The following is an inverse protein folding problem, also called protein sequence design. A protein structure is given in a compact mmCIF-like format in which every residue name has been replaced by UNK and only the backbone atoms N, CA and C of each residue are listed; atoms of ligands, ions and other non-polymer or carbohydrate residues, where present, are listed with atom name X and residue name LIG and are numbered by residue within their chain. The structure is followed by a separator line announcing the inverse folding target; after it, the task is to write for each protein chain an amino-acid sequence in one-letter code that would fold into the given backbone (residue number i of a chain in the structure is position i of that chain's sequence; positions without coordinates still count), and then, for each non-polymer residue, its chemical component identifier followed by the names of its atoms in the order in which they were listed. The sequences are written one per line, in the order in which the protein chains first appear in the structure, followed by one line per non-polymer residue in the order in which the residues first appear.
data_IF_414959420781
#
_entry.id   IF_414959420781
#
_cell.length_a   1.000
_cell.length_b   1.000
_cell.length_c   1.000
_cell.angle_alpha   90.00
_cell.angle_beta   90.00
_cell.angle_gamma   90.00
#
_symmetry.space_group_name_H-M   'P 1'
#
loop_
_entity.id
_entity.type
_entity.pdbx_description
1 polymer ?
#
# COMPACT_ATOMS: atom_id res chain seq x y z
N UNK A 1 13.64 -5.29 14.27
CA UNK A 1 14.45 -4.07 15.18
C UNK A 1 13.46 -3.45 15.84
N UNK A 2 12.25 -2.28 15.50
CA UNK A 2 11.24 -1.59 15.94
C UNK A 2 10.25 -2.60 16.80
N UNK A 3 9.98 -3.48 16.45
CA UNK A 3 8.81 -4.58 16.69
C UNK A 3 9.87 -5.31 18.07
N UNK A 4 11.10 -5.69 17.98
CA UNK A 4 11.94 -6.68 19.08
C UNK A 4 12.08 -5.65 19.77
N UNK A 5 12.23 -4.21 19.77
CA UNK A 5 12.48 -3.00 21.09
C UNK A 5 11.21 -2.71 21.68
N UNK A 6 10.02 -2.65 20.97
CA UNK A 6 8.51 -2.98 21.99
C UNK A 6 8.50 -4.29 22.87
N UNK A 7 8.54 -5.09 22.22
CA UNK A 7 9.18 -6.02 23.24
C UNK A 7 9.77 -5.95 24.52
N UNK A 8 11.05 -5.92 24.15
CA UNK A 8 11.82 -5.68 25.27
C UNK A 8 11.89 -4.62 26.24
N UNK A 9 10.91 -3.66 25.56
CA UNK A 9 10.40 -2.92 27.12
C UNK A 9 8.89 -2.82 27.64
N UNK A 10 8.46 -4.15 27.25
CA UNK A 10 7.00 -4.54 27.87
C UNK A 10 6.15 -3.92 27.27
N UNK A 11 6.28 -3.50 25.82
CA UNK A 11 5.12 -2.75 24.98
C UNK A 11 4.22 -4.13 23.74
N UNK A 12 2.86 -4.24 24.05
CA UNK A 12 2.73 -5.15 23.20
C UNK A 12 2.41 -4.12 21.91
N UNK A 13 2.77 -5.01 20.31
CA UNK A 13 2.59 -4.73 19.06
C UNK A 13 1.19 -5.35 18.39
N UNK A 14 0.53 -4.25 18.26
CA UNK A 14 -0.69 -4.99 16.54
C UNK A 14 -0.36 -4.71 15.79
N UNK A 15 -0.04 -5.60 15.01
CA UNK A 15 0.17 -4.90 13.24
C UNK A 15 -1.82 -5.37 12.57
N UNK A 16 -1.84 -4.32 12.47
CA UNK A 16 -3.32 -3.25 11.84
C UNK A 16 -3.21 -3.17 10.55
N UNK A 17 -4.00 -3.97 9.88
CA UNK A 17 -4.00 -4.04 7.85
C UNK A 17 -3.04 -5.17 7.44
N UNK A 18 -2.61 -6.53 7.97
CA UNK A 18 -1.66 -7.49 7.31
C UNK A 18 -2.04 -7.45 5.77
N UNK A 19 -3.19 -7.42 5.42
CA UNK A 19 -3.55 -7.31 3.84
C UNK A 19 -3.71 -6.28 3.33
N UNK A 20 -2.91 -5.52 3.52
CA UNK A 20 -2.85 -4.07 2.71
C UNK A 20 -3.68 -3.15 1.84
N UNK A 21 -4.93 -3.52 2.42
CA UNK A 21 -6.53 -3.35 2.32
C UNK A 21 -6.54 -4.27 0.64
N UNK A 22 -6.53 -5.46 0.50
CA UNK A 22 -6.71 -6.36 -0.40
C UNK A 22 -5.30 -6.25 -1.33
N UNK A 23 -4.38 -5.88 -1.24
CA UNK A 23 -2.99 -6.16 -2.10
C UNK A 23 -2.60 -7.36 -2.07
N UNK A 24 -2.86 -7.83 -0.60
CA UNK A 24 -1.98 -9.11 -0.15
C UNK A 24 -3.12 -10.46 -0.21
N UNK A 25 -3.32 -10.96 -1.42
CA UNK A 25 -4.53 -12.15 -1.14
C UNK A 25 -4.60 -13.23 -0.53
N UNK A 26 -3.18 -13.87 -0.25
CA UNK A 26 -2.91 -15.14 0.54
C UNK A 26 -3.30 -14.59 1.76
N UNK A 27 -4.04 -14.74 2.62
CA UNK A 27 -4.65 -14.24 3.84
C UNK A 27 -3.88 -15.23 4.96
N UNK A 28 -4.08 -16.89 4.82
CA UNK A 28 -3.03 -17.48 5.45
C UNK A 28 -1.55 -17.21 5.35
N UNK A 29 -0.48 -16.79 4.32
CA UNK A 29 0.24 -16.68 4.53
C UNK A 29 0.73 -15.26 4.87
N UNK A 30 -0.21 -13.94 4.33
CA UNK A 30 0.18 -12.58 5.45
C UNK A 30 -0.03 -13.07 7.10
N UNK A 31 -0.43 -14.01 7.70
CA UNK A 31 -0.88 -14.25 8.70
C UNK A 31 0.73 -15.27 9.46
N UNK A 32 0.65 -16.11 8.93
CA UNK A 32 2.15 -16.94 8.58
C UNK A 32 3.05 -15.91 9.26
N UNK A 33 3.37 -14.84 8.32
CA UNK A 33 4.59 -14.02 7.89
C UNK A 33 4.18 -12.82 9.48
N UNK A 34 3.38 -12.84 9.27
CA UNK A 34 3.39 -11.41 10.38
C UNK A 34 3.46 -12.00 12.06
N UNK A 35 2.73 -13.76 12.38
CA UNK A 35 2.69 -14.35 13.53
C UNK A 35 4.02 -15.22 13.47
N UNK A 36 5.02 -15.24 12.63
CA UNK A 36 5.92 -16.18 13.17
C UNK A 36 6.98 -15.23 13.42
N UNK A 37 6.39 -13.88 13.75
CA UNK A 37 7.61 -13.31 14.52
C UNK A 37 6.84 -13.30 16.35
N UNK A 38 7.69 -14.02 16.88
CA UNK A 38 7.39 -13.83 18.25
C UNK A 38 6.99 -12.49 18.92
N UNK A 39 7.94 -11.81 18.63
CA UNK A 39 7.40 -10.25 19.35
C UNK A 39 5.80 -9.60 18.47
N UNK A 40 5.46 -10.02 17.84
CA UNK A 40 4.46 -9.63 17.63
C UNK A 40 2.75 -9.91 18.17
N UNK A 41 2.49 -9.25 19.36
CA UNK A 41 1.46 -9.67 20.12
C UNK A 41 0.17 -9.99 19.39
N UNK A 42 -0.22 -8.69 18.78
CA UNK A 42 -1.85 -9.20 17.96
C UNK A 42 -1.83 -9.06 16.50
N UNK A 43 -2.73 -9.36 15.44
CA UNK A 43 -2.62 -9.29 14.41
C UNK A 43 -4.18 -8.93 14.02
N UNK A 44 -4.45 -7.76 13.40
CA UNK A 44 -6.01 -7.71 12.91
C UNK A 44 -6.60 -7.55 12.25
N UNK A 45 -6.34 -8.77 10.75
CA UNK A 45 -6.37 -8.94 9.28
C UNK A 45 -8.14 -8.07 9.51
N UNK A 46 -8.20 -8.06 8.13
CA UNK A 46 -10.02 -7.72 7.22
C UNK A 46 -10.15 -8.81 6.85
N UNK A 47 -11.85 -8.74 6.64
CA UNK A 47 -12.41 -9.79 5.92
C UNK A 47 -13.67 -9.25 5.11
N UNK A 48 -14.02 -9.59 4.22
CA UNK A 48 -15.59 -9.36 3.56
C UNK A 48 -16.63 -10.96 2.99
N UNK A 49 -15.52 -12.07 3.16
CA UNK A 49 -16.55 -13.26 3.12
C UNK A 49 -16.12 -14.36 4.18
N UNK A 50 -16.57 -15.08 4.16
CA UNK A 50 -16.16 -16.29 5.29
C UNK A 50 -14.82 -17.08 4.28
N UNK A 51 -14.52 -16.93 3.50
CA UNK A 51 -13.26 -17.48 2.89
C UNK A 51 -12.19 -17.13 3.27
N UNK A 52 -12.33 -15.94 3.29
CA UNK A 52 -11.19 -14.60 4.00
C UNK A 52 -11.20 -15.13 5.05
N UNK A 53 -12.31 -15.58 6.17
CA UNK A 53 -12.00 -15.56 7.80
C UNK A 53 -11.26 -17.30 7.86
N UNK A 54 -11.58 -18.35 7.06
CA UNK A 54 -11.01 -19.27 6.96
C UNK A 54 -9.42 -19.35 6.58
N UNK A 55 -8.98 -18.44 5.99
CA UNK A 55 -7.82 -18.77 5.46
C UNK A 55 -7.03 -17.56 6.74
N UNK A 56 -7.89 -16.76 7.17
CA UNK A 56 -7.09 -15.99 8.54
C UNK A 56 -6.62 -16.85 9.51
N UNK A 57 -7.73 -18.06 10.00
CA UNK A 57 -7.51 -18.72 10.80
C UNK A 57 -6.77 -19.84 10.75
N UNK A 58 -6.37 -20.43 9.70
CA UNK A 58 -5.25 -21.60 9.06
C UNK A 58 -3.79 -20.67 9.54
N UNK A 59 -3.81 -19.19 9.00
CA UNK A 59 -2.65 -18.73 8.85
C UNK A 59 -2.64 -18.35 10.31
N UNK A 60 -3.15 -18.03 11.21
CA UNK A 60 -2.96 -17.78 12.81
C UNK A 60 -2.80 -19.00 13.54
N UNK A 61 -3.27 -20.33 13.16
CA UNK A 61 -3.08 -21.38 13.90
C UNK A 61 -1.84 -22.27 14.26
N UNK A 62 -0.92 -21.59 13.43
CA UNK A 62 0.37 -21.93 13.46
C UNK A 62 1.55 -20.28 13.41
N UNK A 63 2.14 -20.66 14.65
CA UNK A 63 3.52 -19.16 15.22
C UNK A 63 4.75 -19.75 14.60
N UNK A 64 5.20 -21.02 14.04
CA UNK A 64 6.12 -21.47 13.94
C UNK A 64 6.80 -20.44 13.30
N UNK A 65 8.20 -20.54 12.93
CA UNK A 65 9.49 -19.83 12.51
C UNK A 65 8.56 -20.77 10.59
N UNK A 66 8.91 -19.67 9.71
CA UNK A 66 8.26 -19.90 7.86
C UNK A 66 9.04 -20.68 7.66
N UNK A 67 8.36 -22.03 7.23
CA UNK A 67 9.33 -22.81 5.84
C UNK A 67 10.14 -22.26 4.91
N UNK A 68 11.02 -22.94 4.27
CA UNK A 68 11.30 -21.97 2.95
C UNK A 68 10.51 -22.27 2.18
N UNK A 69 9.61 -22.96 1.59
CA UNK A 69 8.32 -22.37 0.50
C UNK A 69 7.96 -21.42 1.12
N UNK A 70 7.14 -21.20 2.20
CA UNK A 70 6.34 -20.07 2.61
C UNK A 70 7.61 -18.58 2.22
N UNK A 71 8.79 -18.70 2.89
CA UNK A 71 9.61 -17.52 2.63
C UNK A 71 10.01 -17.24 0.98
N UNK A 72 9.79 -18.27 0.25
CA UNK A 72 9.74 -18.38 -1.19
C UNK A 72 8.83 -17.59 -1.73
N UNK A 73 7.69 -18.11 -1.54
CA UNK A 73 6.10 -17.36 -1.47
C UNK A 73 5.97 -15.52 -1.27
N UNK A 74 6.56 -15.74 -0.04
CA UNK A 74 6.66 -14.11 0.73
C UNK A 74 7.25 -13.44 -0.29
N UNK A 75 8.69 -13.89 -0.77
CA UNK A 75 9.48 -13.18 -1.93
C UNK A 75 8.95 -12.87 -3.21
N UNK A 76 8.23 -14.06 -4.11
CA UNK A 76 6.98 -13.89 -4.49
C UNK A 76 6.37 -12.73 -4.42
N UNK A 77 5.27 -12.35 -3.66
CA UNK A 77 4.69 -11.51 -3.54
C UNK A 77 5.36 -9.72 -3.16
N UNK A 78 6.60 -9.69 -2.39
CA UNK A 78 7.29 -8.60 -2.42
C UNK A 78 8.00 -8.24 -3.78
N UNK A 79 8.40 -9.43 -5.03
CA UNK A 79 9.19 -8.91 -6.11
C UNK A 79 7.72 -8.40 -7.06
N UNK A 80 6.68 -9.05 -6.93
CA UNK A 80 5.20 -8.52 -7.15
C UNK A 80 4.83 -7.02 -6.87
N UNK A 81 4.48 -6.41 -5.67
CA UNK A 81 4.41 -5.73 -5.21
C UNK A 81 4.74 -4.45 -5.52
N UNK A 82 6.52 -4.59 -5.57
CA UNK A 82 7.29 -3.54 -5.66
C UNK A 82 7.67 -3.12 -4.51
N UNK A 83 8.49 -1.89 -5.00
CA UNK A 83 8.84 -0.68 -3.71
C UNK A 83 8.13 0.42 -4.19
N UNK A 84 7.78 0.77 -5.21
CA UNK A 84 7.02 2.47 -5.51
C UNK A 84 5.81 2.42 -5.28
N UNK A 85 5.35 2.14 -3.66
CA UNK A 85 4.22 3.11 -3.28
C UNK A 85 4.14 4.12 -2.26
N UNK A 86 3.36 5.07 -2.77
CA UNK A 86 3.25 6.62 -1.94
C UNK A 86 2.96 6.12 -0.32
N UNK A 87 3.75 6.45 0.77
CA UNK A 87 3.20 6.17 2.36
C UNK A 87 2.56 7.68 2.76
N UNK A 88 2.04 8.59 1.30
CA UNK A 88 0.98 9.38 2.04
C UNK A 88 1.96 10.50 3.46
N UNK A 89 3.27 10.56 3.31
CA UNK A 89 4.01 11.44 4.44
C UNK A 89 3.88 13.36 4.04
N UNK A 90 3.48 13.15 3.07
CA UNK A 90 3.54 14.66 2.42
C UNK A 90 4.57 15.29 2.28
N UNK A 91 6.25 14.55 2.08
CA UNK A 91 7.41 15.61 2.72
C UNK A 91 7.70 15.97 1.11
N UNK A 92 7.05 14.97 0.21
CA UNK A 92 7.34 16.30 -1.20
C UNK A 92 6.50 17.20 -1.32
N UNK A 93 5.58 17.50 -0.62
CA UNK A 93 4.84 18.80 -0.62
C UNK A 93 5.92 20.22 -0.24
N UNK A 94 5.57 21.41 -0.59
CA UNK A 94 4.37 22.11 -1.96
C UNK A 94 5.07 21.67 -3.30
N UNK A 95 4.46 20.97 -4.00
CA UNK A 95 4.87 21.17 -5.41
C UNK A 95 4.74 22.98 -5.70
N UNK A 96 5.73 22.68 -7.18
CA UNK A 96 6.01 23.86 -7.38
C UNK A 96 4.64 24.27 -8.26
N UNK A 97 3.94 24.02 -8.37
CA UNK A 97 2.73 24.16 -9.49
C UNK A 97 1.67 23.75 -8.78
N UNK A 98 1.56 23.48 -7.58
CA UNK A 98 0.30 23.36 -6.80
C UNK A 98 -0.16 21.85 -6.60
N UNK A 99 -0.20 20.94 -7.29
CA UNK A 99 -0.13 19.06 -7.55
C UNK A 99 -0.15 19.31 -6.33
N UNK A 100 -1.64 18.21 -5.26
CA UNK A 100 -1.32 17.42 -3.92
C UNK A 100 -1.49 16.15 -4.87
N UNK A 101 0.08 16.03 -4.36
CA UNK A 101 0.93 14.51 -4.92
C UNK A 101 0.27 13.39 -4.46
N UNK A 102 0.27 13.46 -3.15
CA UNK A 102 -0.13 11.99 -2.56
C UNK A 102 -1.28 12.04 -2.53
N UNK A 103 -2.25 12.60 -2.56
CA UNK A 103 -3.78 12.58 -3.25
C UNK A 103 -3.96 12.40 -4.54
N UNK A 104 -2.97 12.51 -5.55
CA UNK A 104 -3.29 11.81 -6.69
C UNK A 104 -2.64 10.41 -6.91
N UNK A 105 -1.70 10.01 -6.24
CA UNK A 105 -1.37 8.44 -5.75
C UNK A 105 -2.40 7.80 -4.91
N UNK A 106 -3.03 8.20 -4.04
CA UNK A 106 -3.75 7.61 -3.42
C UNK A 106 -5.24 7.40 -4.31
N UNK A 107 -5.47 8.45 -5.01
CA UNK A 107 -7.01 8.40 -6.20
C UNK A 107 -6.39 7.07 -7.03
N UNK A 108 -5.20 7.35 -7.76
CA UNK A 108 -5.00 6.42 -8.80
C UNK A 108 -4.92 5.01 -7.80
N UNK A 109 -4.36 4.59 -7.04
CA UNK A 109 -4.42 3.31 -5.74
C UNK A 109 -5.79 2.88 -6.16
N UNK A 110 -6.83 4.07 -5.53
CA UNK A 110 -8.29 3.27 -5.71
C UNK A 110 -8.77 3.40 -7.15
N UNK A 111 -8.65 3.42 -8.42
CA UNK A 111 -8.62 3.34 -9.48
C UNK A 111 -8.09 1.99 -10.00
N UNK A 112 -6.66 1.75 -9.71
CA UNK A 112 -6.47 0.29 -9.93
C UNK A 112 -6.27 -0.90 -9.52
N UNK A 113 -6.97 -0.14 -8.20
CA UNK A 113 -6.76 -1.42 -7.06
C UNK A 113 -7.53 -1.91 -6.26
N UNK A 114 -9.31 -1.68 -6.41
CA UNK A 114 -9.84 -1.11 -5.40
C UNK A 114 -11.68 -1.24 -5.67
N UNK A 115 -11.23 -1.47 -7.29
CA UNK A 115 -12.30 -1.74 -7.98
C UNK A 115 -13.56 -0.63 -7.65
N UNK A 116 -12.86 0.42 -7.47
CA UNK A 116 -13.45 1.88 -6.80
C UNK A 116 -13.57 2.83 -7.82
N UNK A 117 -13.10 2.84 -9.20
CA UNK A 117 -13.13 3.73 -10.31
C UNK A 117 -13.75 4.83 -10.47
N UNK A 118 -15.43 4.87 -10.38
CA UNK A 118 -16.16 6.05 -9.90
C UNK A 118 -15.51 6.76 -8.70
N UNK A 119 -15.70 6.25 -7.48
CA UNK A 119 -15.43 7.44 -6.73
C UNK A 119 -13.84 8.13 -6.79
N UNK A 120 -13.16 7.12 -7.02
CA UNK A 120 -11.28 7.68 -7.51
C UNK A 120 -11.48 8.87 -8.62
N UNK A 121 -12.69 8.47 -9.49
CA UNK A 121 -12.65 9.44 -10.43
C UNK A 121 -13.39 10.39 -9.68
N UNK A 122 -14.34 10.96 -9.61
CA UNK A 122 -15.23 11.63 -8.59
C UNK A 122 -14.19 12.89 -7.62
N UNK A 123 -13.48 11.48 -6.62
CA UNK A 123 -12.47 12.33 -5.81
C UNK A 123 -10.96 13.04 -6.43
N UNK A 124 -10.74 12.17 -7.55
CA UNK A 124 -10.12 13.02 -8.39
C UNK A 124 -10.02 14.12 -8.76
N UNK A 125 -11.33 14.57 -9.63
CA UNK A 125 -12.19 15.88 -10.08
C UNK A 125 -12.36 16.84 -9.12
N UNK A 126 -12.37 16.87 -7.79
CA UNK A 126 -12.48 17.54 -6.71
C UNK A 126 -10.84 18.31 -6.37
N UNK A 127 -9.55 17.64 -7.16
CA UNK A 127 -8.55 18.36 -6.83
C UNK A 127 -8.13 19.67 -7.67
N UNK A 128 -8.07 20.51 -7.32
CA UNK A 128 -7.86 21.99 -7.73
C UNK A 128 -6.64 21.59 -9.24
N UNK A 129 -5.49 21.20 -8.80
CA UNK A 129 -4.42 20.91 -10.15
C UNK A 129 -4.41 19.33 -10.19
N UNK A 130 -4.39 19.15 -11.22
CA UNK A 130 -4.48 17.04 -12.04
C UNK A 130 -3.13 17.33 -11.98
N UNK A 131 -2.94 15.72 -11.50
CA UNK A 131 -1.19 14.97 -12.22
C UNK A 131 -0.99 15.19 -13.54
N UNK A 132 -1.48 15.90 -14.08
CA UNK A 132 -0.96 16.24 -15.47
C UNK A 132 -0.73 17.27 -15.77
N UNK A 133 -0.76 18.25 -14.86
CA UNK A 133 -0.22 19.42 -14.91
C UNK A 133 1.18 19.35 -14.16
N UNK A 134 1.81 18.15 -14.20
CA UNK A 134 3.30 18.15 -13.92
C UNK A 134 4.82 18.71 -14.52
N UNK A 135 5.08 20.08 -14.69
CA UNK A 135 6.58 20.32 -15.23
C UNK A 135 7.74 19.45 -15.45
N UNK A 136 7.75 18.10 -14.98
CA UNK A 136 9.09 17.67 -14.48
C UNK A 136 9.94 18.17 -14.03
N UNK A 137 10.06 19.18 -12.91
CA UNK A 137 10.90 20.04 -12.57
C UNK A 137 11.86 18.90 -11.07
N UNK A 138 11.35 18.12 -10.93
CA UNK A 138 12.15 16.66 -9.64
C UNK A 138 12.02 17.29 -8.83
N UNK A 139 11.39 18.61 -7.93
CA UNK A 139 12.20 18.84 -6.54
C UNK A 139 11.05 18.00 -6.05
N UNK A 140 10.29 17.58 -5.86
CA UNK A 140 9.25 16.36 -5.27
C UNK A 140 10.23 14.93 -5.09
N UNK A 141 10.99 14.60 -5.76
CA UNK A 141 11.47 13.31 -5.58
C UNK A 141 13.00 13.84 -4.69
N UNK A 142 13.92 14.83 -4.81
CA UNK A 142 14.45 15.51 -3.70
C UNK A 142 14.24 15.41 -2.14
N UNK A 143 13.19 15.21 -1.99
CA UNK A 143 12.34 15.18 -0.72
C UNK A 143 11.78 13.99 -0.55
N UNK A 144 11.41 13.03 -1.15
CA UNK A 144 11.56 11.92 -0.81
C UNK A 144 12.21 10.46 -0.02
N UNK A 145 11.98 10.67 1.17
CA UNK A 145 12.60 9.92 1.64
C UNK A 145 12.27 8.39 1.34
N UNK A 146 11.87 7.96 0.58
CA UNK A 146 11.83 6.43 0.02
C UNK A 146 12.48 6.37 -1.48
N UNK A 147 12.88 7.81 -2.05
CA UNK A 147 13.45 7.62 -3.34
C UNK A 147 12.33 7.38 -4.99
N UNK A 148 11.14 7.42 -4.81
CA UNK A 148 10.13 7.31 -5.77
C UNK A 148 10.18 8.11 -7.00
N UNK A 149 10.35 7.70 -7.73
CA UNK A 149 10.18 8.46 -9.42
C UNK A 149 8.77 9.30 -9.46
N UNK A 150 8.58 10.15 -8.74
CA UNK A 150 7.28 10.95 -8.40
C UNK A 150 6.89 11.20 -9.89
N UNK A 151 7.89 11.67 -10.76
CA UNK A 151 7.49 12.40 -11.73
C UNK A 151 6.86 11.24 -12.85
N UNK A 152 7.51 10.25 -13.01
CA UNK A 152 6.83 8.92 -13.51
C UNK A 152 5.85 8.38 -12.92
N UNK A 153 5.29 8.49 -12.13
CA UNK A 153 4.09 7.89 -10.98
C UNK A 153 3.06 9.47 -11.24
N UNK A 154 3.37 10.24 -11.32
CA UNK A 154 2.32 11.53 -11.78
C UNK A 154 2.00 11.30 -12.71
N UNK A 155 2.88 11.17 -14.23
CA UNK A 155 2.28 10.58 -15.45
C UNK A 155 1.61 9.37 -15.74
N UNK A 156 2.14 8.04 -15.03
CA UNK A 156 1.26 7.10 -14.85
C UNK A 156 -0.47 7.75 -14.30
N UNK A 157 -0.22 7.78 -13.03
CA UNK A 157 -1.63 8.56 -12.52
C UNK A 157 -2.34 9.20 -13.37
N UNK A 158 -1.92 10.70 -13.87
CA UNK A 158 -2.73 10.87 -15.27
C UNK A 158 -3.11 10.13 -16.44
N UNK A 159 -2.68 9.74 -16.51
CA UNK A 159 -2.93 8.59 -17.73
C UNK A 159 -3.86 7.85 -17.45
N UNK A 160 -3.94 7.12 -16.22
CA UNK A 160 -5.16 6.41 -15.54
C UNK A 160 -6.41 7.44 -15.85
N UNK A 161 -6.44 8.52 -15.17
CA UNK A 161 -7.84 9.04 -15.05
C UNK A 161 -8.25 9.39 -16.91
N UNK A 162 -7.33 9.33 -17.58
CA UNK A 162 -7.25 10.01 -18.77
C UNK A 162 -8.40 8.93 -19.76
N UNK A 163 -7.90 7.56 -18.96
CA UNK A 163 -8.27 6.16 -20.29
C UNK A 163 -9.96 5.76 -20.02
N UNK A 164 -10.83 6.52 -18.88
CA UNK A 164 -11.70 5.96 -18.80
C UNK A 164 -13.18 6.66 -19.37
N UNK A 165 -12.37 8.61 -19.40
CA UNK A 165 -13.59 9.42 -20.06
C UNK A 165 -13.65 9.30 -21.73
N UNK A 166 -13.61 7.94 -22.10
CA UNK A 166 -13.99 7.86 -23.37
C UNK A 166 -14.78 7.04 -23.88
N UNK A 167 -15.58 6.61 -23.34
CA UNK A 167 -17.08 6.10 -23.24
C UNK A 167 -18.24 7.00 -22.69
N UNK A 168 -18.40 7.71 -23.41
CA UNK A 168 -19.22 8.68 -23.79
C UNK A 168 -19.52 9.39 -25.02
#
# INVERSE_FOLDING_TARGET
ELIDRCAEKGKAFIDMKPLAGGAIEDGRLALRYVLSNPAVTVSIPGMAAPEELEQNVAGSANTAPLTPEEKAACQKVRDTLGTQFCRRCNYCAPCTVGIQIPSCFLFHGYLERYGLAGWAHERYDTLTVKAGACIGCGKCETRCPYNLPIRDMLKKSGTGFRRINIIF
#
